data_IF_955714590617
#
_entry.id   IF_955714590617
#
_cell.length_a   1.000
_cell.length_b   1.000
_cell.length_c   1.000
_cell.angle_alpha   90.00
_cell.angle_beta   90.00
_cell.angle_gamma   90.00
#
_symmetry.space_group_name_H-M   'P 1'
#
loop_
_entity.id
_entity.type
_entity.pdbx_description
1 polymer ?
#
# COMPACT_ATOMS: atom_id res chain seq x y z
N UNK A 1 25.82 -25.65 -22.31
CA UNK A 1 25.78 -24.57 -23.39
C UNK A 1 24.54 -24.12 -23.88
N UNK A 2 22.88 -24.47 -23.64
CA UNK A 2 22.12 -24.04 -24.06
C UNK A 2 21.45 -23.30 -23.08
N UNK A 3 21.83 -24.11 -21.79
CA UNK A 3 21.42 -23.20 -20.42
C UNK A 3 21.81 -21.99 -20.14
N UNK A 4 23.14 -21.44 -20.82
CA UNK A 4 23.77 -20.17 -20.31
C UNK A 4 23.23 -19.18 -21.44
N UNK A 5 22.41 -19.45 -22.63
CA UNK A 5 21.94 -18.61 -23.40
C UNK A 5 20.35 -18.19 -23.22
N UNK A 6 19.73 -19.06 -22.86
CA UNK A 6 18.67 -18.93 -22.02
C UNK A 6 18.48 -18.26 -20.63
N UNK A 7 19.21 -18.01 -20.00
CA UNK A 7 19.51 -17.05 -18.58
C UNK A 7 20.04 -16.23 -18.96
N UNK A 8 20.62 -15.18 -19.82
CA UNK A 8 21.14 -14.45 -20.24
C UNK A 8 20.04 -13.79 -21.53
N UNK A 9 19.32 -14.15 -22.24
CA UNK A 9 17.92 -13.52 -22.88
C UNK A 9 17.10 -14.05 -22.23
N UNK A 10 16.45 -14.53 -21.45
CA UNK A 10 15.44 -14.23 -20.64
C UNK A 10 15.08 -13.10 -19.63
N UNK A 11 16.27 -12.82 -18.78
CA UNK A 11 15.83 -11.38 -18.04
C UNK A 11 15.36 -10.31 -19.45
N UNK A 12 16.45 -10.39 -20.41
CA UNK A 12 16.35 -9.28 -21.54
C UNK A 12 15.28 -9.25 -22.52
N UNK A 13 14.34 -10.39 -22.43
CA UNK A 13 12.84 -10.45 -23.69
C UNK A 13 11.97 -10.31 -22.46
N UNK A 14 12.54 -10.60 -21.13
CA UNK A 14 11.35 -10.26 -20.18
C UNK A 14 11.33 -8.84 -19.88
N UNK A 15 12.86 -7.97 -19.66
CA UNK A 15 13.04 -6.59 -19.73
C UNK A 15 12.12 -5.84 -21.03
N UNK A 16 12.43 -6.10 -22.32
CA UNK A 16 11.89 -5.88 -23.92
C UNK A 16 10.24 -5.98 -23.79
N UNK A 17 9.69 -7.09 -23.06
CA UNK A 17 8.56 -7.36 -23.25
C UNK A 17 7.32 -6.35 -22.04
N UNK A 18 8.37 -5.98 -20.85
CA UNK A 18 8.00 -5.40 -19.91
C UNK A 18 7.91 -4.32 -20.03
N UNK A 19 9.35 -3.26 -20.91
CA UNK A 19 9.33 -1.95 -21.79
C UNK A 19 8.44 -1.49 -22.56
N UNK A 20 7.65 -2.75 -23.62
CA UNK A 20 7.04 -2.71 -25.05
C UNK A 20 5.43 -2.41 -24.02
N UNK A 21 5.08 -3.10 -23.24
CA UNK A 21 4.20 -3.14 -22.69
C UNK A 21 3.64 -1.58 -21.31
N UNK A 22 4.53 -1.37 -20.44
CA UNK A 22 4.96 -0.12 -19.74
C UNK A 22 4.42 0.78 -20.62
N UNK A 23 4.97 0.73 -21.97
CA UNK A 23 4.66 2.29 -22.79
C UNK A 23 3.51 2.16 -23.59
N UNK A 24 2.62 1.21 -23.59
CA UNK A 24 1.12 1.10 -24.04
C UNK A 24 0.15 1.82 -23.11
N UNK A 25 -0.80 2.13 -24.26
CA UNK A 25 -1.70 3.22 -23.37
C UNK A 25 -2.86 2.53 -22.80
N UNK A 26 -2.84 1.00 -22.99
CA UNK A 26 -3.80 0.10 -22.11
C UNK A 26 -3.08 -0.22 -20.94
N UNK A 27 -1.76 -0.53 -20.83
CA UNK A 27 -1.25 -0.86 -20.08
C UNK A 27 -1.06 0.59 -18.43
N UNK A 28 -0.66 1.82 -18.91
CA UNK A 28 -1.00 2.54 -18.02
C UNK A 28 -2.21 3.15 -17.79
N UNK A 29 -3.25 3.10 -18.45
CA UNK A 29 -4.76 2.46 -17.91
C UNK A 29 -5.19 1.93 -17.04
N UNK A 30 -4.62 0.74 -16.94
CA UNK A 30 -4.36 -0.35 -16.68
C UNK A 30 -3.77 -0.03 -15.12
N UNK A 31 -2.79 0.47 -15.47
CA UNK A 31 -1.82 0.80 -13.59
C UNK A 31 -2.95 2.17 -13.21
N UNK A 32 -3.46 3.13 -13.64
CA UNK A 32 -4.04 4.13 -13.11
C UNK A 32 -5.48 3.64 -12.60
N UNK A 33 -6.47 2.84 -13.18
CA UNK A 33 -7.18 1.88 -12.45
C UNK A 33 -7.14 1.18 -11.36
N UNK A 34 -5.76 0.27 -11.11
CA UNK A 34 -5.49 0.03 -10.35
C UNK A 34 -4.83 1.21 -9.06
N UNK A 35 -4.37 1.71 -9.60
CA UNK A 35 -3.82 3.38 -8.05
C UNK A 35 -5.02 3.57 -7.80
N UNK A 36 -6.44 4.06 -8.82
CA UNK A 36 -7.34 4.46 -8.04
C UNK A 36 -8.08 3.41 -7.39
N UNK A 37 -7.97 2.16 -6.83
CA UNK A 37 -9.01 0.87 -7.02
C UNK A 37 -8.14 1.00 -5.04
N UNK A 38 -7.22 0.61 -5.25
CA UNK A 38 -5.76 1.18 -3.78
C UNK A 38 -6.11 2.40 -3.30
N UNK A 39 -6.16 3.35 -4.09
CA UNK A 39 -6.27 5.11 -3.33
C UNK A 39 -7.69 4.58 -2.81
N UNK A 40 -8.92 4.35 -3.16
CA UNK A 40 -10.16 4.23 -2.49
C UNK A 40 -10.54 3.14 -1.00
N UNK A 41 -9.73 2.14 -1.16
CA UNK A 41 -9.45 1.19 -0.77
C UNK A 41 -8.62 1.67 0.70
N UNK A 42 -7.75 2.24 0.79
CA UNK A 42 -7.17 2.62 1.81
C UNK A 42 -7.33 4.30 2.34
N UNK A 43 -8.48 5.14 1.12
CA UNK A 43 -9.49 6.28 2.40
C UNK A 43 -10.58 5.53 3.23
N UNK A 44 -10.99 4.09 2.15
CA UNK A 44 -12.04 3.80 3.61
C UNK A 44 -11.56 3.19 4.17
N UNK A 45 -10.14 2.17 4.36
CA UNK A 45 -9.06 2.18 5.89
C UNK A 45 -9.13 3.14 6.70
N UNK A 46 -8.84 3.95 5.90
CA UNK A 46 -8.20 5.23 6.89
C UNK A 46 -9.47 5.53 7.85
N UNK A 47 -10.42 5.88 6.99
CA UNK A 47 -11.55 6.26 7.92
C UNK A 47 -11.98 5.53 9.25
N UNK A 48 -12.13 4.45 8.40
CA UNK A 48 -12.24 3.50 9.96
C UNK A 48 -11.14 3.52 10.89
N UNK A 49 -9.87 3.40 10.91
CA UNK A 49 -9.21 3.86 11.70
C UNK A 49 -9.30 5.09 12.29
N UNK A 50 -9.38 5.89 11.72
CA UNK A 50 -9.86 7.67 12.66
C UNK A 50 -10.73 7.53 13.60
N UNK A 51 -12.02 6.76 12.63
CA UNK A 51 -13.37 6.63 14.24
C UNK A 51 -13.04 6.12 15.07
N UNK A 52 -12.03 4.88 14.79
CA UNK A 52 -11.63 3.61 16.01
C UNK A 52 -11.07 4.88 17.08
N UNK A 53 -9.64 5.72 16.52
CA UNK A 53 -9.43 6.00 17.29
C UNK A 53 -9.47 7.35 18.22
N UNK A 54 -10.93 7.55 17.53
CA UNK A 54 -11.41 8.90 18.31
C UNK A 54 -12.54 8.18 19.33
N UNK A 55 -12.61 7.15 19.34
CA UNK A 55 -13.52 5.54 20.32
C UNK A 55 -12.21 5.49 21.33
N UNK A 56 -12.74 6.33 22.42
CA UNK A 56 -11.57 6.48 23.63
C UNK A 56 -11.74 5.18 24.36
N UNK A 57 -12.37 3.96 24.52
CA UNK A 57 -13.07 3.10 25.44
C UNK A 57 -12.49 1.70 25.06
N UNK A 58 -11.69 1.65 24.03
CA UNK A 58 -11.24 0.39 23.92
C UNK A 58 -11.85 -0.69 23.37
N UNK A 59 -13.10 -0.35 23.08
CA UNK A 59 -13.70 -1.74 23.02
C UNK A 59 -13.92 -2.74 22.28
N UNK A 60 -13.05 -4.09 22.24
CA UNK A 60 -12.79 -5.13 21.73
C UNK A 60 -14.30 -5.75 20.83
N UNK A 61 -15.36 -5.37 20.79
CA UNK A 61 -16.41 -5.63 20.18
C UNK A 61 -16.34 -4.87 19.05
N UNK A 62 -16.31 -3.61 19.00
CA UNK A 62 -16.34 -2.66 18.49
C UNK A 62 -14.96 -2.83 16.98
N UNK A 63 -13.71 -2.92 17.75
CA UNK A 63 -12.70 -3.32 16.99
C UNK A 63 -13.10 -4.71 15.81
N UNK A 64 -13.64 -5.75 16.36
CA UNK A 64 -13.90 -6.57 16.35
C UNK A 64 -14.82 -6.75 14.55
N UNK A 65 -15.76 -5.79 15.04
CA UNK A 65 -16.70 -5.51 13.86
C UNK A 65 -16.05 -4.55 12.67
N UNK A 66 -15.42 -3.90 13.23
CA UNK A 66 -14.53 -2.75 12.33
C UNK A 66 -13.75 -3.41 11.58
N UNK A 67 -13.21 -4.79 11.78
CA UNK A 67 -12.28 -5.62 10.95
C UNK A 67 -12.72 -6.35 10.19
N UNK A 68 -14.11 -6.55 10.21
CA UNK A 68 -14.62 -6.68 8.97
C UNK A 68 -15.20 -5.67 7.85
N UNK A 69 -14.92 -5.12 8.47
CA UNK A 69 -15.41 -3.36 7.31
C UNK A 69 -13.66 -3.02 6.58
N UNK A 70 -12.85 -3.57 7.27
CA UNK A 70 -11.48 -3.32 6.73
C UNK A 70 -11.15 -3.79 4.89
N UNK A 71 -11.15 -3.20 3.69
CA UNK A 71 -11.06 -3.65 2.67
C UNK A 71 -9.59 -4.36 1.95
N UNK A 72 -9.72 -4.79 2.01
CA UNK A 72 -8.30 -5.41 0.75
C UNK A 72 -8.63 -6.07 -0.37
N UNK A 73 -9.51 -5.83 -1.14
CA UNK A 73 -10.05 -6.38 -2.64
C UNK A 73 -9.37 -5.98 -3.45
N UNK A 74 -9.02 -4.60 -3.79
CA UNK A 74 -7.59 -4.29 -4.88
C UNK A 74 -6.21 -4.87 -3.87
N UNK A 75 -5.75 -4.37 -2.95
CA UNK A 75 -4.70 -5.32 -2.47
C UNK A 75 -4.24 -6.67 -2.73
N UNK A 76 -5.41 -7.64 -2.58
CA UNK A 76 -5.60 -9.30 -2.66
C UNK A 76 -5.44 -9.39 -4.10
N UNK A 77 -6.17 -8.93 -5.05
CA UNK A 77 -6.35 -8.92 -6.42
C UNK A 77 -4.78 -8.70 -7.20
N UNK A 78 -4.49 -7.65 -6.66
CA UNK A 78 -2.90 -7.43 -6.77
C UNK A 78 -1.74 -8.68 -6.78
N UNK A 79 -1.82 -9.25 -5.44
CA UNK A 79 -1.39 -10.32 -4.52
C UNK A 79 -1.91 -11.74 -6.06
N UNK A 80 -2.42 -12.24 -6.02
CA UNK A 80 -3.52 -13.11 -7.00
C UNK A 80 -2.84 -12.85 -8.65
N UNK A 81 -2.27 -11.73 -8.74
CA UNK A 81 -2.28 -11.33 -10.10
C UNK A 81 -0.59 -11.86 -10.51
N UNK A 82 0.17 -12.20 -9.58
CA UNK A 82 1.52 -12.20 -9.73
C UNK A 82 2.39 -11.06 -10.05
N UNK A 83 1.83 -9.89 -10.22
CA UNK A 83 2.11 -8.84 -10.67
C UNK A 83 3.08 -7.86 -9.52
N UNK A 84 4.63 -7.73 -10.15
CA UNK A 84 5.51 -7.52 -8.80
C UNK A 84 4.63 -5.64 -8.68
N UNK A 85 4.76 -5.63 -7.27
CA UNK A 85 3.93 -4.29 -7.36
C UNK A 85 4.87 -3.17 -7.58
N UNK A 86 6.66 -3.07 -7.83
CA UNK A 86 7.23 -2.32 -8.18
C UNK A 86 7.32 -2.35 -9.90
N UNK A 87 6.61 -2.45 -10.31
CA UNK A 87 5.68 -2.66 -11.67
C UNK A 87 4.50 -1.59 -11.82
N UNK A 88 3.63 -1.94 -11.00
CA UNK A 88 2.56 -0.77 -10.28
C UNK A 88 2.44 0.11 -10.05
N UNK A 89 3.83 0.58 -9.00
CA UNK A 89 3.85 1.22 -8.24
C UNK A 89 5.62 1.78 -7.76
N UNK A 90 6.31 2.84 -9.11
CA UNK A 90 6.91 2.90 -9.68
C UNK A 90 8.24 3.95 -9.30
N UNK A 91 7.44 5.16 -8.41
CA UNK A 91 7.26 6.45 -7.92
C UNK A 91 8.47 5.97 -6.91
N UNK A 92 9.10 7.21 -6.35
CA UNK A 92 10.10 7.47 -5.31
C UNK A 92 8.66 7.18 -3.86
N UNK A 93 9.87 6.97 -2.79
CA UNK A 93 9.28 7.04 -1.40
C UNK A 93 7.76 8.49 -1.39
N UNK A 94 6.90 8.18 -0.94
CA UNK A 94 6.22 9.49 -0.62
C UNK A 94 6.43 10.63 0.36
N UNK A 95 6.06 11.78 -0.24
CA UNK A 95 6.83 13.03 0.90
C UNK A 95 6.16 12.42 2.44
N UNK A 96 7.13 12.46 3.27
CA UNK A 96 6.39 12.45 4.71
C UNK A 96 5.80 13.72 5.18
N UNK A 97 4.76 13.61 5.49
CA UNK A 97 4.33 14.74 6.17
C UNK A 97 4.62 15.70 7.04
N UNK A 98 4.32 16.52 7.11
CA UNK A 98 4.80 17.73 8.59
C UNK A 98 5.05 16.57 10.17
N UNK A 99 6.52 16.39 10.21
CA UNK A 99 7.29 16.14 11.21
C UNK A 99 6.52 14.73 11.89
N UNK A 100 6.95 13.28 11.02
CA UNK A 100 6.74 12.54 11.90
C UNK A 100 7.11 12.04 13.51
N UNK A 101 6.25 11.53 14.34
CA UNK A 101 6.53 10.92 15.37
C UNK A 101 8.26 10.22 15.21
N UNK A 102 9.40 10.68 16.11
CA UNK A 102 10.62 10.08 15.88
C UNK A 102 10.44 8.35 15.93
N UNK A 103 9.47 7.88 16.35
CA UNK A 103 9.62 6.07 16.37
C UNK A 103 9.13 5.93 14.50
N UNK A 104 8.13 6.52 14.21
CA UNK A 104 7.35 6.19 12.70
C UNK A 104 8.70 6.49 11.50
N UNK A 105 9.37 7.51 11.79
CA UNK A 105 11.23 7.55 10.84
C UNK A 105 11.71 6.24 11.09
N UNK A 106 11.81 6.14 12.12
CA UNK A 106 12.53 4.48 12.23
C UNK A 106 11.96 3.45 11.81
N UNK A 107 10.68 3.36 12.33
CA UNK A 107 9.94 2.03 11.95
C UNK A 107 9.60 2.14 10.19
N UNK A 108 10.30 3.55 9.14
CA UNK A 108 9.52 4.09 8.26
C UNK A 108 11.37 4.14 7.30
N UNK A 109 12.20 3.90 7.87
CA UNK A 109 13.53 4.11 7.43
C UNK A 109 13.96 3.37 6.20
N UNK A 110 13.45 1.84 6.16
CA UNK A 110 13.82 1.29 5.23
C UNK A 110 12.91 1.28 4.13
N UNK A 111 11.83 1.70 3.92
CA UNK A 111 10.65 2.10 2.70
C UNK A 111 11.08 3.06 1.78
N UNK A 112 11.86 2.98 1.55
CA UNK A 112 12.85 3.68 0.19
C UNK A 112 11.85 3.56 -1.04
N UNK A 113 10.93 3.21 -1.71
CA UNK A 113 10.08 2.87 -2.70
C UNK A 113 8.76 3.06 -2.65
N UNK A 114 7.89 3.51 -3.04
CA UNK A 114 6.58 3.67 -3.42
C UNK A 114 5.88 2.14 -3.15
N UNK A 115 6.20 1.09 -3.87
CA UNK A 115 5.87 -0.55 -3.75
C UNK A 115 6.44 -0.56 -2.39
N UNK A 116 7.24 -0.51 -1.73
CA UNK A 116 7.60 -0.79 -0.33
C UNK A 116 6.89 -0.48 0.51
N UNK A 117 6.56 1.25 0.68
CA UNK A 117 5.61 1.47 0.95
C UNK A 117 3.89 1.01 0.91
N UNK A 118 3.48 0.68 0.14
CA UNK A 118 2.28 0.40 -0.46
C UNK A 118 1.90 -1.56 0.74
N UNK A 119 3.43 -2.13 -0.02
CA UNK A 119 3.31 -3.27 0.51
C UNK A 119 3.21 -3.46 1.99
N UNK A 120 4.13 -2.38 2.97
CA UNK A 120 4.05 -1.86 4.39
C UNK A 120 2.80 -1.57 4.48
N UNK A 121 2.00 -0.56 4.07
CA UNK A 121 0.59 -0.40 4.44
C UNK A 121 -0.40 -1.67 4.36
N UNK A 122 -0.41 -2.76 3.86
CA UNK A 122 -1.05 -3.62 3.25
C UNK A 122 -0.89 -4.49 4.50
N UNK A 123 0.50 -4.90 5.10
CA UNK A 123 0.84 -5.88 5.67
C UNK A 123 0.32 -5.75 7.31
N UNK A 124 0.54 -3.84 7.32
CA UNK A 124 0.07 -3.71 8.13
C UNK A 124 -1.50 -3.55 9.21
N UNK A 125 -2.35 -3.60 7.70
CA UNK A 125 -3.66 -3.30 7.76
C UNK A 125 -3.83 -5.08 8.00
N UNK A 126 -3.17 -6.30 7.66
CA UNK A 126 -3.73 -7.36 8.29
C UNK A 126 -3.27 -8.11 9.23
N UNK A 127 -2.20 -7.50 10.03
CA UNK A 127 -1.94 -7.25 10.84
C UNK A 127 -2.84 -6.82 11.96
N UNK A 128 -3.20 -5.74 11.37
CA UNK A 128 -4.49 -4.96 12.67
C UNK A 128 -5.78 -5.57 12.17
N UNK A 129 -6.24 -6.25 11.29
CA UNK A 129 -7.64 -7.11 11.11
C UNK A 129 -7.53 -8.46 12.15
N UNK A 130 -6.21 -8.96 11.98
CA UNK A 130 -6.16 -10.53 12.54
C UNK A 130 -5.82 -9.89 14.11
N UNK A 131 -5.30 -9.25 14.72
CA UNK A 131 -5.99 -8.44 16.08
C UNK A 131 -7.01 -8.10 16.82
N UNK A 132 -7.46 -7.47 16.08
CA UNK A 132 -8.94 -7.05 16.18
C UNK A 132 -9.98 -8.12 15.89
N UNK A 133 -9.57 -8.94 15.08
CA UNK A 133 -10.18 -10.22 15.29
C UNK A 133 -10.40 -11.30 16.68
N UNK A 134 -8.56 -11.15 16.81
CA UNK A 134 -8.23 -12.01 18.03
C UNK A 134 -8.91 -11.30 19.61
N UNK A 135 -9.85 -10.13 19.21
CA UNK A 135 -9.98 -9.47 20.65
C UNK A 135 -8.89 -8.62 21.17
N UNK A 136 -7.49 -8.32 20.61
CA UNK A 136 -6.43 -8.18 21.22
C UNK A 136 -6.64 -6.58 21.62
N UNK A 137 -6.02 -6.11 22.84
CA UNK A 137 -6.17 -4.86 23.16
C UNK A 137 -5.15 -3.87 22.36
N UNK A 138 -5.82 -2.91 21.56
CA UNK A 138 -5.25 -2.22 20.49
C UNK A 138 -3.94 -1.54 20.71
N UNK A 139 -3.00 -1.45 20.41
CA UNK A 139 -1.69 -0.52 20.39
C UNK A 139 -1.99 0.78 19.68
N UNK A 140 -2.30 2.17 19.98
CA UNK A 140 -2.80 3.45 19.53
C UNK A 140 -1.37 3.77 19.02
N UNK A 141 -0.27 3.83 19.27
CA UNK A 141 1.11 4.25 18.62
C UNK A 141 1.04 3.04 17.28
N UNK A 142 0.82 1.95 17.38
CA UNK A 142 0.94 1.18 15.69
C UNK A 142 -0.43 1.16 14.96
N UNK A 143 -1.84 1.73 15.66
CA UNK A 143 -3.18 2.34 14.98
C UNK A 143 -2.16 3.60 14.05
N UNK A 144 -1.42 4.94 14.88
CA UNK A 144 -1.38 5.81 14.54
C UNK A 144 -0.17 6.01 13.27
N UNK A 145 0.65 4.47 13.70
CA UNK A 145 1.87 4.27 12.55
C UNK A 145 0.90 4.45 10.82
N UNK A 146 -0.26 3.56 11.44
CA UNK A 146 -1.12 2.83 10.15
C UNK A 146 -0.93 3.94 9.67
N UNK A 147 -2.36 4.71 10.59
CA UNK A 147 -2.73 6.38 9.44
C UNK A 147 -1.63 7.31 9.20
N UNK A 148 -0.77 7.29 9.47
CA UNK A 148 0.57 8.19 9.25
C UNK A 148 0.94 7.67 7.77
N UNK A 149 1.39 6.19 7.53
CA UNK A 149 1.42 5.90 6.30
C UNK A 149 0.59 5.77 5.22
N UNK A 150 -0.79 5.61 5.67
CA UNK A 150 -1.58 6.26 4.39
C UNK A 150 -1.55 7.70 4.05
N UNK A 151 -1.72 8.33 5.16
CA UNK A 151 -2.23 9.47 5.27
C UNK A 151 -0.52 10.19 4.04
N UNK A 152 0.54 9.85 4.52
CA UNK A 152 1.75 9.66 3.21
C UNK A 152 1.30 9.80 1.89
N UNK A 153 1.08 8.54 2.29
CA UNK A 153 0.74 7.35 0.00
C UNK A 153 -0.62 8.63 -0.03
N UNK A 154 -1.41 8.73 0.71
CA UNK A 154 -2.90 9.67 -0.57
C UNK A 154 -2.38 10.80 -0.58
N UNK A 155 -1.66 11.83 0.40
CA UNK A 155 -1.00 13.03 -0.19
C UNK A 155 0.08 12.81 -1.18
N UNK A 156 0.77 12.12 -1.25
CA UNK A 156 1.60 11.80 -2.58
C UNK A 156 0.24 11.77 -4.07
N UNK A 157 -0.27 11.07 -3.98
CA UNK A 157 -1.37 10.57 -4.55
C UNK A 157 -1.97 11.78 -5.55
N UNK A 158 -2.58 12.93 -4.25
CA UNK A 158 -3.28 14.00 -4.87
C UNK A 158 -2.25 15.12 -5.83
N UNK A 159 -0.99 15.35 -4.77
CA UNK A 159 -0.11 16.02 -5.27
C UNK A 159 0.40 15.45 -6.96
N UNK A 160 -0.01 14.37 -7.65
CA UNK A 160 0.42 14.27 -8.73
C UNK A 160 -0.93 13.96 -9.83
N UNK A 161 -2.22 13.71 -9.08
CA UNK A 161 -3.01 14.08 -9.76
C UNK A 161 -3.18 15.63 -10.46
N UNK A 162 -2.73 16.89 -9.59
CA UNK A 162 -2.29 18.52 -9.80
C UNK A 162 -1.56 18.86 -10.68
N UNK A 163 -0.50 17.91 -10.48
CA UNK A 163 0.82 18.27 -11.68
C UNK A 163 0.75 17.79 -13.18
N UNK A 164 -0.38 16.63 -13.25
CA UNK A 164 -0.59 16.35 -14.56
C UNK A 164 -1.75 17.03 -15.04
N UNK A 165 -2.89 17.98 -14.50
CA UNK A 165 -3.68 18.85 -15.46
C UNK A 165 -3.55 20.52 -15.31
#
# INVERSE_FOLDING_TARGET
MIESLFSAILPWILQKGTDQRQNSIEFQNAQLAIREAVNRELRSNRALIDEFLERADGDGQVACKLADELSFTAMERIEQSMIPLAILFACPQPPQSREPQPQFQNWSAQLNTEAFWIERIYLRLRILRARWRAGQKYQENSMRYIQWLIAAWLANANDKERSSS
#
